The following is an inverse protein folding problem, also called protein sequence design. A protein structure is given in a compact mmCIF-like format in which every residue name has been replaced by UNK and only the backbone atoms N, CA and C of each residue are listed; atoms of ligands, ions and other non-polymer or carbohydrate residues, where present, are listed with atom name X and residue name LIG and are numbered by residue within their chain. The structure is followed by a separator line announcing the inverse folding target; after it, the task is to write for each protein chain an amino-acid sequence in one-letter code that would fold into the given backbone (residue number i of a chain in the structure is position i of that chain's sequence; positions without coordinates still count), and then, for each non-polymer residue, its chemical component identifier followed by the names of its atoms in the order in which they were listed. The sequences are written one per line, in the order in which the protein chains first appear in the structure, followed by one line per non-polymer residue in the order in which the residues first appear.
data_IF_002194879287
#
_entry.id   IF_002194879287
#
_cell.length_a   1.000
_cell.length_b   1.000
_cell.length_c   1.000
_cell.angle_alpha   90.00
_cell.angle_beta   90.00
_cell.angle_gamma   90.00
#
_symmetry.space_group_name_H-M   'P 1'
#
loop_
_entity.id
_entity.type
_entity.pdbx_description
1 polymer ?
#
# COMPACT_ATOMS: atom_id res chain seq x y z
N UNK A 1 -15.37 4.77 -14.41
CA UNK A 1 -14.82 3.92 -13.75
C UNK A 1 -14.20 3.95 -12.26
N UNK A 2 -14.29 3.95 -11.22
CA UNK A 2 -13.46 4.43 -10.15
C UNK A 2 -12.34 2.90 -9.70
N UNK A 3 -11.08 3.51 -10.33
CA UNK A 3 -9.54 2.43 -9.90
C UNK A 3 -9.52 2.48 -8.62
N UNK A 4 -9.94 1.43 -8.03
CA UNK A 4 -9.41 0.68 -6.90
C UNK A 4 -7.91 0.09 -7.34
N UNK A 5 -7.15 0.87 -7.01
CA UNK A 5 -5.20 0.22 -6.66
C UNK A 5 -5.10 -0.31 -5.69
N UNK A 6 -5.14 -1.29 -6.02
CA UNK A 6 -4.62 -2.79 -4.76
C UNK A 6 -3.24 -2.17 -4.63
N UNK A 7 -2.55 -0.98 -4.96
CA UNK A 7 -0.99 -0.31 -5.40
C UNK A 7 -0.26 -0.32 -4.47
N UNK A 8 0.53 -0.13 -3.79
CA UNK A 8 1.39 0.18 -2.92
C UNK A 8 1.93 2.05 -3.70
N UNK A 9 1.15 2.84 -3.22
CA UNK A 9 1.44 3.64 -3.75
C UNK A 9 2.78 4.52 -2.80
N UNK A 10 4.27 4.17 -3.41
CA UNK A 10 5.04 5.09 -3.56
C UNK A 10 5.47 5.11 -2.25
N UNK A 11 6.61 4.11 -1.65
CA UNK A 11 7.83 5.26 -0.51
C UNK A 11 7.47 6.62 -0.27
N UNK A 12 7.73 6.97 0.39
CA UNK A 12 6.88 8.94 0.32
C UNK A 12 8.27 9.34 0.14
N UNK A 13 7.76 10.40 -0.85
CA UNK A 13 8.32 11.60 -1.44
C UNK A 13 8.51 12.82 -0.23
N UNK A 14 9.83 13.26 0.10
CA UNK A 14 9.63 14.29 0.56
C UNK A 14 9.84 15.78 -0.06
N UNK A 15 8.56 16.61 -0.02
CA UNK A 15 8.58 17.73 -1.09
C UNK A 15 9.34 18.87 -0.71
N UNK A 16 10.16 18.48 0.54
CA UNK A 16 10.77 19.47 1.16
C UNK A 16 12.28 19.58 0.32
N UNK A 17 12.70 18.70 -0.57
CA UNK A 17 13.88 18.07 -1.19
C UNK A 17 14.00 18.64 -3.04
N UNK A 18 14.80 18.73 -3.50
CA UNK A 18 14.44 19.77 -4.77
C UNK A 18 14.65 17.91 -5.84
N UNK A 19 14.84 16.90 -5.42
CA UNK A 19 14.97 15.83 -6.05
C UNK A 19 14.06 15.02 -6.63
N UNK A 20 12.89 15.33 -6.18
CA UNK A 20 11.48 14.57 -6.97
C UNK A 20 11.45 14.86 -8.22
N UNK A 21 11.80 15.91 -9.02
CA UNK A 21 11.96 15.68 -10.07
C UNK A 21 12.72 15.30 -11.20
N UNK A 22 13.82 14.74 -10.55
CA UNK A 22 15.03 13.98 -11.55
C UNK A 22 14.74 12.89 -11.59
N UNK A 23 14.29 12.16 -10.38
CA UNK A 23 14.32 10.56 -10.18
C UNK A 23 13.20 9.93 -10.56
N UNK A 24 13.20 9.27 -11.84
CA UNK A 24 12.34 8.48 -12.65
C UNK A 24 11.11 6.92 -11.40
N UNK A 25 12.24 7.00 -10.62
CA UNK A 25 11.63 6.20 -9.38
C UNK A 25 11.87 6.63 -8.12
N UNK A 26 10.29 7.11 -7.66
CA UNK A 26 10.30 7.97 -6.31
C UNK A 26 11.20 6.34 -5.49
N UNK A 27 12.52 7.31 -4.97
CA UNK A 27 13.43 6.13 -3.92
C UNK A 27 12.48 7.06 -2.77
N UNK A 28 12.70 5.88 -1.61
CA UNK A 28 12.33 6.02 -0.81
C UNK A 28 13.48 6.79 0.24
N UNK A 29 12.93 7.61 0.95
CA UNK A 29 14.24 8.17 1.99
C UNK A 29 14.45 7.31 2.98
N UNK A 30 14.97 5.83 3.27
CA UNK A 30 15.58 4.68 3.17
C UNK A 30 16.73 5.08 3.44
N UNK A 31 17.60 4.95 4.94
CA UNK A 31 18.55 4.72 5.30
C UNK A 31 19.16 3.16 4.54
N UNK A 32 20.09 2.73 4.49
CA UNK A 32 20.97 1.61 4.10
C UNK A 32 20.88 0.44 4.95
N UNK A 33 19.97 0.56 6.38
CA UNK A 33 19.38 0.09 7.00
C UNK A 33 17.81 -0.51 6.95
N UNK A 34 17.17 0.25 6.17
CA UNK A 34 16.29 -0.05 5.40
C UNK A 34 15.37 -0.32 4.23
N UNK A 35 16.90 0.28 3.48
CA UNK A 35 17.12 -0.88 2.27
C UNK A 35 17.50 -1.73 2.15
N UNK A 36 18.26 -2.38 3.19
CA UNK A 36 19.15 -3.87 3.02
C UNK A 36 17.27 -4.57 3.99
N UNK A 37 17.22 -4.27 4.26
CA UNK A 37 15.52 -4.87 5.46
C UNK A 37 14.69 -5.17 4.22
N UNK A 38 14.08 -3.90 3.43
CA UNK A 38 13.25 -4.36 2.40
C UNK A 38 13.96 -5.72 1.46
N UNK A 39 15.07 -5.21 1.03
CA UNK A 39 16.22 -6.25 0.19
C UNK A 39 16.04 -7.74 0.90
N UNK A 40 16.44 -7.87 2.41
CA UNK A 40 16.12 -8.85 2.77
C UNK A 40 14.97 -9.97 2.62
N UNK A 41 14.04 -9.21 2.53
CA UNK A 41 12.52 -9.41 2.52
C UNK A 41 12.02 -9.67 0.77
N UNK A 42 12.65 -9.72 0.09
CA UNK A 42 12.55 -9.74 -1.35
C UNK A 42 12.28 -8.46 -2.36
N UNK A 43 12.21 -7.44 -1.53
CA UNK A 43 12.09 -6.64 -2.08
C UNK A 43 13.38 -5.39 -2.62
N UNK A 44 13.68 -5.46 -3.73
CA UNK A 44 14.50 -4.74 -4.53
C UNK A 44 14.29 -3.51 -4.83
N UNK A 45 14.13 -2.54 -4.01
CA UNK A 45 13.83 -0.78 -3.57
C UNK A 45 14.80 -0.26 -4.91
N UNK A 46 15.78 -0.81 -5.51
CA UNK A 46 16.65 -0.04 -6.45
C UNK A 46 15.69 -0.58 -8.05
N UNK A 47 15.30 -1.28 -8.19
CA UNK A 47 14.90 -1.51 -9.08
C UNK A 47 13.65 -1.58 -9.40
N UNK A 48 12.04 -1.33 -8.70
CA UNK A 48 11.05 -1.67 -8.53
C UNK A 48 10.27 -1.34 -6.78
N UNK A 49 9.75 -0.62 -6.72
CA UNK A 49 9.09 -0.33 -5.63
C UNK A 49 7.27 -0.74 -5.31
N UNK A 50 6.95 -1.74 -6.40
CA UNK A 50 5.89 -2.85 -6.01
C UNK A 50 6.03 -3.45 -5.01
N UNK A 51 5.19 -3.54 -4.64
CA UNK A 51 4.79 -4.88 -3.29
C UNK A 51 3.61 -4.86 -3.67
N UNK A 52 2.93 -6.45 -3.53
CA UNK A 52 1.93 -7.54 -3.77
C UNK A 52 1.04 -7.20 -2.64
N UNK A 53 -0.42 -7.25 -2.70
CA UNK A 53 -0.75 -7.18 -1.07
C UNK A 53 -1.20 -8.44 -0.44
N UNK A 54 -0.64 -9.54 -1.18
CA UNK A 54 -0.43 -11.00 0.02
C UNK A 54 0.87 -10.67 0.48
N UNK A 55 1.86 -10.03 -0.37
CA UNK A 55 3.20 -9.88 0.21
C UNK A 55 3.26 -9.11 1.02
N UNK A 56 2.90 -7.90 1.48
CA UNK A 56 2.49 -6.81 2.76
C UNK A 56 1.39 -7.80 4.11
N UNK A 57 0.82 -8.47 3.46
CA UNK A 57 0.33 -9.50 4.20
C UNK A 57 1.46 -10.31 4.97
N UNK A 58 1.87 -11.26 4.26
CA UNK A 58 2.70 -12.37 4.23
C UNK A 58 4.07 -11.64 5.28
N UNK A 59 4.36 -11.05 4.73
CA UNK A 59 6.41 -10.48 4.87
C UNK A 59 6.31 -9.15 6.35
N UNK A 60 4.79 -8.18 5.70
CA UNK A 60 5.45 -6.81 6.37
C UNK A 60 3.75 -6.66 7.84
N UNK A 61 2.72 -6.88 7.94
CA UNK A 61 2.23 -6.93 8.76
C UNK A 61 2.13 -8.43 9.43
N UNK A 62 2.67 -9.46 8.94
CA UNK A 62 2.98 -10.80 9.75
C UNK A 62 4.68 -11.04 9.96
N UNK A 63 5.10 -9.82 10.17
CA UNK A 63 6.41 -9.92 10.18
C UNK A 63 6.82 -10.67 11.75
N UNK A 64 7.29 -11.50 11.65
CA UNK A 64 7.74 -12.13 13.21
C UNK A 64 8.15 -11.38 14.05
N UNK A 65 9.35 -10.37 13.62
CA UNK A 65 10.19 -9.63 14.16
C UNK A 65 9.23 -8.09 14.39
N UNK A 66 7.75 -8.31 14.28
CA UNK A 66 7.13 -6.90 14.05
C UNK A 66 8.18 -5.36 13.92
N UNK A 67 8.65 -5.30 12.99
CA UNK A 67 9.60 -4.00 12.32
C UNK A 67 8.49 -3.18 11.84
N UNK A 68 7.41 -3.50 11.37
CA UNK A 68 6.71 -2.89 10.59
C UNK A 68 5.15 -2.51 11.81
N UNK A 69 4.52 -0.98 11.55
CA UNK A 69 3.40 -0.82 12.39
C UNK A 69 2.68 -0.20 11.49
N UNK A 70 1.28 -1.07 11.61
CA UNK A 70 0.12 -0.30 10.66
C UNK A 70 -0.98 0.33 11.31
N UNK A 71 -0.99 2.00 10.18
CA UNK A 71 -1.58 3.20 10.46
C UNK A 71 -2.61 3.52 9.58
N UNK A 72 -3.72 3.97 10.17
CA UNK A 72 -4.68 4.50 9.05
C UNK A 72 -4.70 6.01 9.15
N UNK A 73 -4.84 6.55 7.85
CA UNK A 73 -5.04 8.17 7.70
C UNK A 73 -6.21 8.37 7.29
N UNK A 74 -7.19 9.32 8.15
CA UNK A 74 -7.98 9.71 8.54
C UNK A 74 -8.59 10.59 7.24
N UNK A 75 -7.67 11.64 6.64
CA UNK A 75 -8.27 11.60 5.25
C UNK A 75 -7.83 10.90 4.04
N UNK A 76 -7.01 10.74 3.72
CA UNK A 76 -6.39 9.78 2.60
C UNK A 76 -7.47 8.59 2.83
N UNK A 77 -8.03 7.84 3.72
CA UNK A 77 -8.87 6.82 3.98
C UNK A 77 -8.27 5.57 3.58
N UNK A 78 -7.24 5.56 3.97
CA UNK A 78 -6.26 4.17 3.56
C UNK A 78 -5.19 3.64 4.85
N UNK A 79 -5.03 2.33 4.34
CA UNK A 79 -3.81 2.08 5.42
C UNK A 79 -2.45 2.44 4.87
N UNK A 80 -1.59 2.29 6.05
CA UNK A 80 -0.46 2.65 6.08
C UNK A 80 1.07 2.22 6.84
N UNK A 81 2.21 1.63 6.36
CA UNK A 81 3.02 1.18 6.98
C UNK A 81 3.75 1.90 7.68
N UNK A 82 4.37 1.49 8.91
CA UNK A 82 5.72 2.79 9.37
C UNK A 82 6.93 1.37 9.72
N UNK A 83 8.16 2.02 9.10
CA UNK A 83 9.49 0.92 10.05
C UNK A 83 10.06 2.16 10.71
N UNK A 84 11.10 1.92 11.89
CA UNK A 84 11.78 2.35 12.46
C UNK A 84 13.59 2.77 11.54
N UNK A 85 13.69 3.72 11.68
CA UNK A 85 15.22 4.05 11.44
C UNK A 85 16.00 3.55 11.91
N UNK A 86 17.38 3.82 11.95
CA UNK A 86 18.39 3.62 12.62
C UNK A 86 18.69 4.53 14.19
N UNK A 87 17.93 5.65 13.81
CA UNK A 87 18.14 6.43 15.32
C UNK A 87 16.87 6.39 15.84
N UNK A 88 15.75 5.16 15.54
CA UNK A 88 14.17 5.21 16.36
C UNK A 88 13.39 5.97 16.00
N UNK A 89 13.15 6.75 14.64
CA UNK A 89 12.27 7.78 14.69
C UNK A 89 11.18 6.48 13.61
N UNK A 90 10.09 7.21 13.62
CA UNK A 90 8.88 5.99 12.83
C UNK A 90 9.62 6.97 11.40
N UNK A 91 9.45 5.81 10.10
CA UNK A 91 9.09 6.44 8.98
C UNK A 91 8.47 5.84 7.94
N UNK A 92 7.67 6.70 7.39
CA UNK A 92 6.56 5.87 6.20
C UNK A 92 7.25 5.06 5.30
N UNK A 93 6.73 4.01 5.37
CA UNK A 93 6.94 2.98 4.74
C UNK A 93 6.66 2.79 3.49
N UNK A 94 4.97 2.37 3.68
CA UNK A 94 4.70 1.93 2.35
C UNK A 94 2.61 2.69 2.65
N UNK A 95 1.82 2.99 2.10
CA UNK A 95 0.61 2.92 1.82
C UNK A 95 -0.04 1.59 1.24
N UNK A 96 -1.28 1.22 1.19
CA UNK A 96 -1.67 -0.07 0.20
C UNK A 96 -3.34 0.23 0.82
N UNK A 97 -3.91 -0.87 0.32
CA UNK A 97 -5.39 -1.24 0.61
C UNK A 97 -6.03 -2.01 0.99
N UNK A 98 -6.55 -1.97 2.17
CA UNK A 98 -7.21 -2.88 3.08
C UNK A 98 -8.88 -3.40 2.97
N UNK A 99 -9.42 -4.00 3.32
CA UNK A 99 -11.28 -4.40 3.50
C UNK A 99 -11.42 -2.80 3.63
N UNK A 100 -10.84 -2.58 4.48
CA UNK A 100 -11.84 -1.07 5.22
C UNK A 100 -11.45 -0.03 4.04
N UNK A 101 -10.38 0.03 3.43
CA UNK A 101 -10.37 1.05 2.36
C UNK A 101 -11.42 0.69 0.95
N UNK A 102 -10.98 -0.27 1.04
CA UNK A 102 -11.83 -1.28 -0.30
C UNK A 102 -13.67 -0.94 0.24
N UNK A 103 -14.28 -0.88 0.71
CA UNK A 103 -15.29 -0.81 1.57
C UNK A 103 -15.29 0.60 1.35
N UNK A 104 -14.87 2.15 1.84
CA UNK A 104 -15.17 3.42 1.21
C UNK A 104 -14.89 3.78 -0.33
N UNK A 105 -14.34 3.10 -0.99
CA UNK A 105 -14.01 3.34 -1.90
C UNK A 105 -15.40 2.48 -2.79
N UNK A 106 -15.93 1.20 -2.50
CA UNK A 106 -17.40 1.31 -3.30
C UNK A 106 -18.23 1.82 -2.62
N UNK A 107 -18.64 2.82 -1.50
CA UNK A 107 -19.30 3.80 -0.72
C UNK A 107 -19.28 5.16 -1.88
N UNK A 108 -17.99 5.75 -1.79
CA UNK A 108 -17.30 6.52 -2.88
C UNK A 108 -18.59 6.55 -4.34
N UNK A 109 -18.06 5.05 -4.65
CA UNK A 109 -18.97 4.72 -6.01
C UNK A 109 -20.32 4.95 -6.20
N UNK A 110 -20.82 4.34 -5.29
CA UNK A 110 -22.48 4.35 -5.13
C UNK A 110 -22.68 6.07 -4.85
N UNK A 111 -22.65 6.52 -3.93
CA UNK A 111 -22.29 8.09 -3.47
C UNK A 111 -22.44 9.11 -4.82
N UNK A 112 -21.18 8.67 -5.62
CA UNK A 112 -21.14 9.34 -6.62
C UNK A 112 -21.78 8.84 -8.24
N UNK A 113 -22.72 7.92 -8.22
CA UNK A 113 -23.47 7.26 -9.62
C UNK A 113 -22.71 6.82 -10.50
N UNK A 114 -21.34 5.80 -9.71
CA UNK A 114 -20.06 5.21 -10.95
C UNK A 114 -20.41 4.19 -11.17
N UNK A 115 -20.14 3.86 -12.49
CA UNK A 115 -20.89 1.97 -12.82
C UNK A 115 -20.21 1.18 -12.19
N UNK A 116 -19.16 1.43 -11.21
CA UNK A 116 -18.40 0.17 -10.77
C UNK A 116 -17.18 0.64 -10.29
N UNK A 117 -16.16 -0.50 -10.24
CA UNK A 117 -15.00 -0.28 -9.23
C UNK A 117 -14.00 -1.19 -10.53
N UNK A 118 -12.85 -0.98 -10.69
CA UNK A 118 -11.28 -2.09 -11.31
C UNK A 118 -10.66 -2.04 -10.66
N UNK A 119 -9.97 -3.28 -10.33
CA UNK A 119 -9.08 -2.91 -10.15
C UNK A 119 -8.09 -4.25 -10.63
N UNK A 120 -6.11 -3.98 -10.24
CA UNK A 120 -5.17 -4.22 -10.52
C UNK A 120 -4.48 -4.67 -9.65
N UNK A 121 -4.28 -6.04 -9.29
CA UNK A 121 -4.52 -7.48 -10.43
C UNK A 121 -5.04 -8.45 -9.22
N UNK A 122 -5.79 -9.60 -10.07
CA UNK A 122 -6.34 -10.37 -8.82
C UNK A 122 -4.90 -11.05 -8.00
N UNK A 123 -4.10 -12.00 -9.33
CA UNK A 123 -3.03 -12.34 -8.38
C UNK A 123 -2.52 -12.15 -6.74
N UNK A 124 -2.62 -11.05 -6.93
CA UNK A 124 -1.88 -10.17 -5.96
C UNK A 124 -2.60 -10.11 -4.61
N UNK A 125 -4.33 -10.35 -4.49
CA UNK A 125 -4.65 -10.50 -3.48
C UNK A 125 -4.60 -11.51 -2.66
N UNK A 126 -4.91 -10.96 -1.06
CA UNK A 126 -4.85 -12.61 0.01
C UNK A 126 -6.29 -13.23 0.18
N UNK A 127 -6.27 -14.78 -0.42
CA UNK A 127 -7.24 -15.61 -0.74
C UNK A 127 -8.35 -14.69 -1.35
N UNK A 128 -8.78 -13.66 -1.89
CA UNK A 128 -9.14 -12.83 -2.65
C UNK A 128 -10.30 -12.20 -1.82
N UNK A 129 -9.44 -11.96 -0.70
CA UNK A 129 -10.48 -10.78 0.53
C UNK A 129 -10.72 -9.53 -0.08
N UNK A 130 -10.19 -8.77 -0.60
CA UNK A 130 -9.87 -7.43 -1.48
C UNK A 130 -11.21 -7.89 -2.50
N UNK A 131 -11.17 -8.96 -3.28
CA UNK A 131 -12.13 -8.85 -4.18
C UNK A 131 -13.63 -9.28 -3.97
N UNK A 132 -13.28 -9.90 -2.83
CA UNK A 132 -14.42 -10.39 -2.13
C UNK A 132 -15.08 -9.18 -1.44
N UNK A 133 -14.51 -8.12 -0.36
CA UNK A 133 -15.02 -7.31 0.13
C UNK A 133 -15.73 -6.52 -1.30
N UNK A 134 -14.85 -5.77 -2.19
CA UNK A 134 -14.88 -5.02 -3.17
C UNK A 134 -16.98 -5.28 -3.99
N UNK A 135 -17.08 -7.35 -4.29
CA UNK A 135 -18.09 -7.65 -4.18
C UNK A 135 -19.27 -7.57 -3.87
N UNK A 136 -19.07 -7.55 -2.51
CA UNK A 136 -19.92 -7.47 -1.16
C UNK A 136 -20.68 -6.05 -1.21
N UNK A 137 -19.31 -4.89 -0.99
CA UNK A 137 -19.93 -3.54 -0.86
C UNK A 137 -20.56 -3.21 -2.03
N UNK A 138 -20.37 -3.97 -3.43
CA UNK A 138 -21.05 -3.34 -4.75
C UNK A 138 -22.36 -4.20 -4.88
N UNK A 139 -22.59 -5.30 -4.12
CA UNK A 139 -23.98 -5.93 -4.27
C UNK A 139 -23.44 -6.58 -5.86
N UNK A 140 -22.57 -7.82 -5.76
CA UNK A 140 -22.51 -8.35 -7.02
C UNK A 140 -22.26 -9.57 -6.22
N UNK A 141 -23.08 -10.35 -7.13
CA UNK A 141 -23.22 -11.96 -6.42
C UNK A 141 -22.43 -13.04 -7.01
N UNK A 142 -21.23 -13.82 -5.81
CA UNK A 142 -20.29 -14.66 -6.02
C UNK A 142 -20.72 -15.78 -4.96
#
# INVERSE_FOLDING_TARGET
MAGCQKRAVEPGIDWSKPDAQKNPVTQPYFGSEQIALFKSLGFDLSKDTYVKYNDIVAKLLNDPHKRFSEHWDEQAKVPWLSVQSADGKALFALSYENPRSVALKADYIKSKGLAGAMFWEYGADEQNQLAKQLAESLGIKH
#
